data_IF_161818788209
#
_entry.id   IF_161818788209
#
_cell.length_a   1.000
_cell.length_b   1.000
_cell.length_c   1.000
_cell.angle_alpha   90.00
_cell.angle_beta   90.00
_cell.angle_gamma   90.00
#
_symmetry.space_group_name_H-M   'P 1'
#
loop_
_entity.id
_entity.type
_entity.pdbx_description
1 polymer ?
#
# COMPACT_ATOMS: atom_id res chain seq x y z
N UNK A 1 -4.52 -12.14 -23.81
CA UNK A 1 -3.21 -11.65 -24.76
C UNK A 1 -2.23 -10.71 -23.38
N UNK A 2 -2.05 -11.41 -22.09
CA UNK A 2 -1.36 -11.01 -20.97
C UNK A 2 -0.47 -12.31 -20.38
N UNK A 3 -0.06 -12.96 -21.19
CA UNK A 3 0.84 -13.70 -20.08
C UNK A 3 2.46 -13.73 -20.61
N UNK A 4 2.88 -12.79 -22.04
CA UNK A 4 3.28 -13.08 -22.70
C UNK A 4 4.84 -12.18 -21.90
N UNK A 5 4.55 -11.21 -21.25
CA UNK A 5 5.33 -10.21 -20.07
C UNK A 5 5.46 -10.66 -18.87
N UNK A 6 5.14 -11.42 -18.86
CA UNK A 6 5.50 -12.29 -17.29
C UNK A 6 6.42 -13.53 -17.49
N UNK A 7 6.08 -14.53 -18.79
CA UNK A 7 6.44 -15.71 -19.42
C UNK A 7 8.27 -15.11 -18.99
N UNK A 8 8.31 -13.70 -20.27
CA UNK A 8 9.47 -13.25 -20.45
C UNK A 8 10.29 -12.49 -18.83
N UNK A 9 9.99 -12.31 -18.24
CA UNK A 9 10.19 -11.86 -16.63
C UNK A 9 10.86 -13.53 -16.14
N UNK A 10 9.88 -14.58 -16.66
CA UNK A 10 9.88 -15.82 -15.68
C UNK A 10 11.28 -16.12 -16.28
N UNK A 11 11.22 -15.93 -17.72
CA UNK A 11 12.47 -16.93 -18.38
C UNK A 11 13.68 -15.86 -18.35
N UNK A 12 14.26 -14.81 -17.92
CA UNK A 12 15.12 -14.19 -17.51
C UNK A 12 15.51 -14.63 -16.50
N UNK A 13 15.17 -15.14 -15.34
CA UNK A 13 14.74 -15.08 -13.84
C UNK A 13 15.18 -16.75 -13.74
N UNK A 14 15.65 -17.20 -14.68
CA UNK A 14 15.19 -18.82 -14.56
C UNK A 14 16.67 -19.78 -13.93
N UNK A 15 17.53 -18.71 -14.10
CA UNK A 15 18.61 -19.07 -13.16
C UNK A 15 18.77 -18.93 -11.86
N UNK A 16 17.54 -18.34 -11.29
CA UNK A 16 17.25 -17.97 -9.73
C UNK A 16 17.08 -19.35 -8.80
N UNK A 17 17.50 -20.20 -8.89
CA UNK A 17 16.75 -21.48 -7.57
C UNK A 17 15.96 -21.05 -7.06
N UNK A 18 16.32 -20.05 -6.27
CA UNK A 18 14.90 -20.06 -5.31
C UNK A 18 13.32 -18.96 -5.60
N UNK A 19 13.61 -18.76 -6.86
CA UNK A 19 12.20 -18.17 -7.91
C UNK A 19 11.80 -19.67 -8.33
N UNK A 20 12.69 -21.05 -8.82
CA UNK A 20 12.07 -21.89 -9.26
C UNK A 20 11.63 -22.60 -8.39
N UNK A 21 12.53 -22.72 -7.55
CA UNK A 21 11.53 -23.16 -6.02
C UNK A 21 10.08 -22.24 -5.53
N UNK A 22 10.00 -21.08 -5.47
CA UNK A 22 8.77 -20.78 -5.34
C UNK A 22 7.94 -20.89 -6.46
N UNK A 23 7.77 -20.54 -7.62
CA UNK A 23 7.12 -20.82 -8.71
C UNK A 23 6.59 -22.53 -8.46
N UNK A 24 7.48 -23.49 -8.33
CA UNK A 24 6.78 -24.53 -8.08
C UNK A 24 5.51 -24.92 -7.00
N UNK A 25 4.84 -24.02 -6.05
CA UNK A 25 3.94 -23.45 -5.57
C UNK A 25 2.73 -23.07 -5.99
N UNK A 26 3.18 -22.70 -7.44
CA UNK A 26 2.49 -21.71 -8.31
C UNK A 26 1.80 -22.74 -9.37
N UNK A 27 1.19 -23.98 -8.42
CA UNK A 27 0.53 -25.18 -9.70
C UNK A 27 -0.42 -24.49 -10.75
N UNK A 28 -0.51 -25.23 -12.16
CA UNK A 28 -1.19 -24.53 -13.20
C UNK A 28 -2.51 -25.10 -12.35
N UNK A 29 -3.81 -24.10 -11.80
CA UNK A 29 -5.11 -24.28 -11.48
C UNK A 29 -5.94 -24.10 -12.28
N UNK A 30 -7.04 -24.33 -12.78
CA UNK A 30 -8.08 -24.26 -14.05
C UNK A 30 -8.98 -22.98 -13.21
N UNK A 31 -8.69 -21.93 -13.70
CA UNK A 31 -9.20 -20.76 -12.68
C UNK A 31 -10.43 -20.15 -13.76
N UNK A 32 -11.74 -20.26 -13.44
CA UNK A 32 -12.98 -19.65 -13.95
C UNK A 32 -13.35 -18.05 -12.99
N UNK A 33 -13.16 -17.15 -13.42
CA UNK A 33 -13.46 -15.70 -13.13
C UNK A 33 -12.48 -15.20 -12.20
N UNK A 34 -12.66 -13.96 -12.00
CA UNK A 34 -11.91 -12.81 -11.51
C UNK A 34 -11.56 -13.19 -10.01
N UNK A 35 -10.43 -12.80 -9.52
CA UNK A 35 -9.93 -13.05 -7.88
C UNK A 35 -10.29 -14.13 -6.91
N UNK A 36 -11.25 -14.93 -7.64
CA UNK A 36 -11.55 -16.47 -6.66
C UNK A 36 -10.09 -17.19 -6.56
N UNK A 37 -8.67 -16.87 -7.95
CA UNK A 37 -7.88 -17.51 -7.78
C UNK A 37 -6.91 -17.85 -6.39
N UNK A 38 -7.53 -17.36 -5.21
CA UNK A 38 -6.63 -17.18 -4.65
C UNK A 38 -7.27 -18.03 -3.02
N UNK A 39 -8.38 -18.30 -3.43
CA UNK A 39 -9.82 -19.03 -2.44
C UNK A 39 -9.58 -20.59 -2.64
N UNK A 40 -8.33 -20.89 -3.55
CA UNK A 40 -8.56 -21.98 -3.20
C UNK A 40 -6.98 -22.79 -2.60
N UNK A 41 -6.06 -22.03 -2.32
CA UNK A 41 -4.72 -22.00 -1.40
C UNK A 41 -5.18 -23.04 -0.20
N UNK A 42 -4.80 -23.97 0.21
CA UNK A 42 -4.73 -25.13 1.22
C UNK A 42 -3.63 -23.98 2.23
N UNK A 43 -3.94 -24.02 3.54
CA UNK A 43 -4.15 -23.23 4.65
C UNK A 43 -2.38 -23.13 5.12
N UNK A 44 -1.98 -24.36 4.53
CA UNK A 44 -0.99 -25.30 4.42
C UNK A 44 0.53 -24.27 3.81
N UNK A 45 -0.16 -24.07 2.14
CA UNK A 45 0.52 -23.34 1.10
C UNK A 45 0.93 -22.03 1.64
N UNK A 46 -0.17 -21.49 1.68
CA UNK A 46 -0.15 -20.04 2.04
C UNK A 46 0.64 -19.87 3.60
N UNK A 47 0.76 -20.37 4.44
CA UNK A 47 1.41 -20.29 5.28
C UNK A 47 3.37 -20.69 4.62
N UNK A 48 3.50 -21.83 4.03
CA UNK A 48 4.96 -22.21 3.12
C UNK A 48 5.56 -20.68 2.35
N UNK A 49 4.44 -20.18 1.84
CA UNK A 49 4.59 -18.96 0.76
C UNK A 49 5.09 -17.65 1.88
N UNK A 50 4.18 -17.54 2.28
CA UNK A 50 4.49 -16.23 3.49
C UNK A 50 5.72 -16.70 4.34
N UNK A 51 6.46 -17.74 4.54
CA UNK A 51 7.23 -17.97 5.07
C UNK A 51 8.70 -18.04 4.25
N UNK A 52 8.31 -18.08 2.82
CA UNK A 52 9.46 -17.83 1.81
C UNK A 52 9.58 -16.41 1.80
N UNK A 53 8.42 -15.78 1.21
CA UNK A 53 8.81 -14.49 1.02
C UNK A 53 9.25 -13.80 2.65
N UNK A 54 8.85 -13.95 3.52
CA UNK A 54 9.63 -13.24 4.36
C UNK A 54 10.95 -13.52 4.80
N UNK A 55 10.83 -14.61 4.34
CA UNK A 55 13.00 -15.33 5.03
C UNK A 55 13.91 -14.74 3.45
N UNK A 56 13.13 -14.39 2.13
CA UNK A 56 13.75 -14.49 1.02
C UNK A 56 13.44 -13.06 0.76
N UNK A 57 12.79 -12.11 0.94
CA UNK A 57 12.09 -10.49 0.64
C UNK A 57 12.94 -9.61 1.18
N UNK A 58 13.18 -9.95 2.56
CA UNK A 58 12.89 -9.21 4.00
C UNK A 58 14.35 -7.68 3.58
N UNK A 59 15.45 -8.12 3.31
CA UNK A 59 16.36 -7.80 2.95
C UNK A 59 16.95 -6.62 1.85
N UNK A 60 16.05 -7.26 0.79
CA UNK A 60 15.97 -6.49 -0.32
C UNK A 60 14.75 -5.42 -1.20
N UNK A 61 13.40 -6.02 -0.75
CA UNK A 61 12.23 -5.28 -0.87
C UNK A 61 11.59 -4.43 0.57
N UNK A 62 12.40 -3.82 1.37
CA UNK A 62 11.92 -2.89 2.00
C UNK A 62 11.34 -1.67 0.75
N UNK A 63 10.43 -2.04 0.32
CA UNK A 63 9.87 -1.13 -0.84
C UNK A 63 10.15 0.16 0.19
N UNK A 64 10.55 1.29 -0.63
CA UNK A 64 10.20 2.68 0.08
C UNK A 64 8.82 2.79 -1.39
N UNK A 65 8.05 1.85 -1.33
CA UNK A 65 7.43 2.37 -2.22
C UNK A 65 6.06 3.61 -1.66
N UNK A 66 6.09 4.60 -2.28
CA UNK A 66 5.09 5.61 -2.40
C UNK A 66 3.85 4.89 -2.39
N UNK A 67 2.76 5.37 -1.47
CA UNK A 67 1.78 4.67 -0.99
C UNK A 67 1.28 4.19 -2.85
N UNK A 68 0.91 2.85 -2.57
CA UNK A 68 0.42 2.09 -3.75
C UNK A 68 -0.74 2.18 -4.62
N UNK A 69 -1.75 3.25 -4.07
CA UNK A 69 -3.15 3.70 -4.36
C UNK A 69 -2.52 4.95 -4.93
N UNK A 70 -4.16 4.81 -5.96
CA UNK A 70 -4.43 6.20 -6.44
C UNK A 70 -5.84 6.94 -5.71
N UNK A 71 -5.43 8.64 -5.59
CA UNK A 71 -6.50 9.33 -4.90
C UNK A 71 -7.64 9.36 -6.24
N UNK A 72 -8.38 8.99 -6.08
CA UNK A 72 -9.38 9.18 -7.34
C UNK A 72 -10.77 9.93 -6.87
N UNK A 73 -11.00 10.84 -8.08
CA UNK A 73 -12.65 11.60 -7.99
C UNK A 73 -12.58 12.52 -7.20
N UNK A 74 -11.27 13.73 -6.91
CA UNK A 74 -11.69 14.87 -6.72
C UNK A 74 -12.38 15.67 -5.86
N UNK A 75 -13.27 15.19 -4.95
CA UNK A 75 -14.64 15.50 -4.58
C UNK A 75 -13.92 17.31 -3.98
N UNK A 76 -13.73 17.59 -3.39
CA UNK A 76 -13.54 19.53 -2.36
C UNK A 76 -12.13 19.08 -2.44
N UNK A 77 -11.32 20.57 -3.08
CA UNK A 77 -9.89 21.15 -3.00
C UNK A 77 -9.96 21.99 -1.83
N UNK A 78 -8.97 21.80 -0.87
CA UNK A 78 -8.18 22.74 -0.16
C UNK A 78 -9.68 23.02 1.37
N UNK A 79 -9.74 21.89 1.42
CA UNK A 79 -10.68 21.89 2.96
C UNK A 79 -10.31 21.91 3.77
N UNK A 80 -10.91 22.71 4.68
CA UNK A 80 -9.95 23.14 6.18
C UNK A 80 -10.35 21.62 7.11
N UNK A 81 -9.86 21.24 7.99
CA UNK A 81 -9.68 19.82 8.94
C UNK A 81 -10.61 20.87 9.86
N UNK A 82 -11.74 20.25 10.98
CA UNK A 82 -12.10 20.28 12.01
C UNK A 82 -11.11 19.94 12.82
N UNK A 83 -10.65 21.51 14.10
CA UNK A 83 -9.83 20.84 14.59
C UNK A 83 -9.66 20.02 15.95
N UNK A 84 -11.04 19.22 15.95
CA UNK A 84 -10.56 17.94 16.48
C UNK A 84 -10.33 16.43 15.57
N UNK A 85 -10.11 16.77 14.41
CA UNK A 85 -9.55 15.70 13.47
C UNK A 85 -8.41 16.12 13.55
N UNK A 86 -7.70 17.16 13.34
CA UNK A 86 -6.63 17.88 12.98
C UNK A 86 -5.66 17.81 14.38
N UNK A 87 -6.17 17.68 15.17
CA UNK A 87 -5.55 17.27 16.26
C UNK A 87 -5.18 15.80 16.87
N UNK A 88 -6.42 15.06 16.13
CA UNK A 88 -6.08 13.52 16.14
C UNK A 88 -4.75 13.48 15.26
N UNK A 89 -4.96 13.65 14.28
CA UNK A 89 -3.80 13.53 12.93
C UNK A 89 -2.48 14.00 13.24
N UNK A 90 -2.14 14.91 14.76
CA UNK A 90 -1.25 15.42 14.73
C UNK A 90 -0.57 14.32 16.17
N UNK A 91 -1.40 14.24 17.15
CA UNK A 91 -1.58 13.18 17.96
C UNK A 91 -0.77 12.01 17.22
N UNK A 92 -1.70 11.39 16.37
CA UNK A 92 -1.35 10.09 15.81
C UNK A 92 0.19 10.20 15.13
N UNK A 93 0.34 11.12 14.38
CA UNK A 93 1.96 11.16 13.71
C UNK A 93 2.97 11.51 15.12
N UNK A 94 2.92 12.30 15.81
CA UNK A 94 3.82 11.82 16.83
C UNK A 94 4.00 10.75 17.84
N UNK A 95 2.98 9.79 17.29
CA UNK A 95 3.23 8.55 18.26
C UNK A 95 3.41 7.16 17.19
N UNK A 96 2.97 7.67 16.20
CA UNK A 96 3.61 6.72 14.77
C UNK A 96 4.54 6.39 14.30
N UNK A 97 5.15 7.87 14.90
CA UNK A 97 6.57 8.23 14.10
C UNK A 97 7.54 8.74 15.15
N UNK A 98 8.80 8.61 14.88
CA UNK A 98 10.13 9.37 16.07
C UNK A 98 10.28 10.54 15.23
N UNK A 99 9.07 11.39 14.87
CA UNK A 99 9.42 13.12 14.74
C UNK A 99 8.48 13.46 15.01
N UNK A 100 8.53 14.92 15.55
CA UNK A 100 8.09 15.79 15.90
C UNK A 100 6.91 16.58 14.92
N UNK A 101 5.35 16.95 15.50
CA UNK A 101 4.68 17.13 14.48
C UNK A 101 3.95 18.15 15.25
N UNK A 102 3.74 18.95 14.71
CA UNK A 102 2.60 20.31 15.54
C UNK A 102 1.57 21.18 14.23
N UNK A 103 1.07 22.10 15.01
CA UNK A 103 0.33 22.63 13.92
C UNK A 103 1.18 23.59 12.92
N UNK A 104 0.23 24.43 12.36
CA UNK A 104 0.95 25.56 11.37
C UNK A 104 0.76 26.46 12.43
N UNK A 105 0.33 26.86 13.86
CA UNK A 105 0.17 27.89 14.11
C UNK A 105 1.26 27.60 15.49
N UNK A 106 2.02 26.65 15.71
CA UNK A 106 2.79 26.67 17.05
C UNK A 106 4.59 26.75 16.48
N UNK A 107 4.50 26.18 14.83
CA UNK A 107 5.81 26.46 14.53
C UNK A 107 6.63 27.74 14.89
N UNK A 108 6.55 28.50 15.38
CA UNK A 108 7.09 29.79 16.01
C UNK A 108 7.71 28.90 18.00
N UNK A 109 6.71 28.44 17.97
CA UNK A 109 7.30 27.62 19.34
C UNK A 109 7.87 26.46 19.57
N UNK A 110 8.03 25.27 18.54
CA UNK A 110 8.68 24.51 17.84
C UNK A 110 9.75 24.39 17.67
N UNK A 111 10.73 23.55 18.33
CA UNK A 111 12.20 23.14 17.51
C UNK A 111 12.31 22.96 15.77
N UNK A 112 12.95 23.34 15.35
CA UNK A 112 13.38 23.83 13.57
C UNK A 112 13.53 22.60 13.35
N UNK A 113 13.55 21.30 13.51
CA UNK A 113 13.27 19.63 13.14
C UNK A 113 11.97 19.84 13.18
N UNK A 114 10.79 20.14 13.44
CA UNK A 114 9.47 19.89 14.21
C UNK A 114 8.82 19.83 12.31
N UNK A 115 8.34 19.02 12.37
CA UNK A 115 7.37 18.60 11.06
C UNK A 115 6.19 19.40 10.77
N UNK A 116 5.67 20.41 10.29
CA UNK A 116 4.28 21.18 10.29
C UNK A 116 2.90 20.46 9.43
N UNK A 117 2.24 20.05 9.65
CA UNK A 117 0.92 19.27 9.35
C UNK A 117 0.07 20.16 9.01
N UNK A 118 -0.50 20.36 7.28
CA UNK A 118 -1.02 21.28 7.35
C UNK A 118 -2.58 20.97 7.75
N UNK A 119 -3.61 21.85 8.07
CA UNK A 119 -5.08 21.78 8.13
C UNK A 119 -5.80 22.00 6.83
N UNK A 120 -5.30 22.26 6.11
CA UNK A 120 -6.06 21.98 5.01
C UNK A 120 -5.86 20.35 3.83
N UNK A 121 -6.94 19.85 3.32
CA UNK A 121 -6.58 18.75 2.80
C UNK A 121 -7.58 18.97 1.70
N UNK A 122 -6.73 17.81 0.36
CA UNK A 122 -7.84 17.65 -0.63
C UNK A 122 -8.76 16.01 -0.19
N UNK A 123 -10.17 16.21 -0.45
CA UNK A 123 -10.97 15.64 -0.37
C UNK A 123 -11.46 14.56 -1.84
N UNK A 124 -10.46 13.15 -1.52
CA UNK A 124 -11.26 12.60 -2.68
C UNK A 124 -12.51 11.28 -2.14
N UNK A 125 -13.05 11.28 -3.27
CA UNK A 125 -14.10 10.20 -2.99
C UNK A 125 -13.98 8.52 -3.20
N UNK A 126 -12.70 8.19 -3.75
CA UNK A 126 -12.42 7.05 -4.19
C UNK A 126 -10.87 6.80 -3.90
N UNK A 127 -10.51 5.82 -3.36
CA UNK A 127 -8.81 5.56 -3.60
C UNK A 127 -8.60 4.07 -4.44
N UNK A 128 -8.27 4.01 -5.13
CA UNK A 128 -7.62 2.67 -5.96
C UNK A 128 -6.10 2.26 -4.94
N UNK A 129 -6.25 1.02 -4.99
CA UNK A 129 -5.36 0.81 -4.31
C UNK A 129 -4.91 -1.13 -5.21
N UNK A 130 -3.86 -1.08 -5.92
CA UNK A 130 -3.77 -2.12 -7.15
C UNK A 130 -5.01 -2.12 -7.97
N UNK A 131 -5.55 -3.14 -8.00
CA UNK A 131 -6.21 -2.98 -8.77
C UNK A 131 -8.26 -2.91 -8.84
N UNK A 132 -7.95 -2.25 -7.17
CA UNK A 132 -9.35 -2.31 -6.23
C UNK A 132 -9.59 -0.97 -5.76
N UNK A 133 -10.70 -0.60 -6.39
CA UNK A 133 -10.96 0.88 -5.85
C UNK A 133 -12.28 1.18 -5.27
N UNK A 134 -11.95 1.45 -3.81
CA UNK A 134 -12.81 1.36 -2.57
C UNK A 134 -13.25 3.14 -2.75
N UNK A 135 -14.53 3.02 -2.11
CA UNK A 135 -15.04 4.88 -2.06
C UNK A 135 -16.36 4.72 -2.35
N UNK A 136 -16.95 5.69 -2.23
CA UNK A 136 -18.44 6.02 -2.47
C UNK A 136 -18.49 6.55 -4.42
N UNK A 137 -19.69 5.65 -4.98
CA UNK A 137 -19.84 6.22 -5.94
C UNK A 137 -20.02 6.98 -6.51
N UNK A 138 -21.08 7.91 -5.44
CA UNK A 138 -21.81 9.11 -5.49
C UNK A 138 -21.37 9.48 -3.98
N UNK A 139 -20.62 11.22 -3.89
CA UNK A 139 -20.84 12.05 -2.84
C UNK A 139 -21.70 13.13 -4.01
N UNK A 140 -22.86 13.77 -3.24
CA UNK A 140 -22.82 14.78 -3.74
C UNK A 140 -22.48 15.87 -4.62
#
# INVERSE_FOLDING_TARGET
MQHLRIDELVSAQSNNDKLVEALKLIKPRATSGSLAAYDNFEFSELCQYRKIFVQEVDDTIVSNELFPGEMLMLCRNQVTLPNNIYQILIDYYNDAYEFQFATITEISASPRDTIVVPNVVNQFGRVRISAEIFGLVTAP
#
